data_IF_295556878480
#
_entry.id   IF_295556878480
#
_cell.length_a   1.000
_cell.length_b   1.000
_cell.length_c   1.000
_cell.angle_alpha   90.00
_cell.angle_beta   90.00
_cell.angle_gamma   90.00
#
_symmetry.space_group_name_H-M   'P 1'
#
loop_
_entity.id
_entity.type
_entity.pdbx_description
1 polymer ?
#
# COMPACT_ATOMS: atom_id res chain seq x y z
N UNK A 1 -10.64 38.91 9.66
CA UNK A 1 -10.87 37.08 9.44
C UNK A 1 -10.42 36.81 7.99
N UNK A 2 -10.31 37.80 7.12
CA UNK A 2 -10.03 37.34 5.26
C UNK A 2 -8.62 37.66 4.96
N UNK A 3 -7.53 37.77 5.92
CA UNK A 3 -6.34 37.54 5.42
C UNK A 3 -5.33 36.09 5.47
N UNK A 4 -6.04 35.11 6.41
CA UNK A 4 -5.91 33.97 6.86
C UNK A 4 -6.19 32.93 5.86
N UNK A 5 -6.84 32.79 5.70
CA UNK A 5 -7.17 31.97 4.37
C UNK A 5 -6.80 32.69 2.64
N UNK A 6 -5.99 33.75 2.42
CA UNK A 6 -5.24 34.15 1.21
C UNK A 6 -4.38 33.36 0.93
N UNK A 7 -3.31 33.20 2.62
CA UNK A 7 -2.52 32.66 2.61
C UNK A 7 -1.56 31.01 2.86
N UNK A 8 -3.46 30.42 3.46
CA UNK A 8 -3.28 28.88 3.07
C UNK A 8 -3.37 28.45 1.99
N UNK A 9 -3.68 29.77 0.84
CA UNK A 9 -4.60 28.56 -0.56
C UNK A 9 -3.24 29.45 -1.15
N UNK A 10 -2.52 30.31 -0.97
CA UNK A 10 -0.79 30.78 -1.93
C UNK A 10 -0.11 29.38 -1.86
N UNK A 11 -0.13 28.87 -0.42
CA UNK A 11 1.08 27.86 0.21
C UNK A 11 0.54 26.77 -0.74
N UNK A 12 -0.81 26.73 -0.96
CA UNK A 12 -1.18 25.31 -1.68
C UNK A 12 -0.65 25.17 -3.34
N UNK A 13 -0.87 26.29 -3.51
CA UNK A 13 -0.58 26.54 -5.26
C UNK A 13 0.93 26.68 -5.10
N UNK A 14 1.64 27.03 -4.22
CA UNK A 14 2.93 26.78 -4.52
C UNK A 14 3.90 25.31 -4.56
N UNK A 15 3.39 24.68 -3.56
CA UNK A 15 4.02 23.22 -4.22
C UNK A 15 3.59 22.48 -5.34
N UNK A 16 2.76 22.79 -6.18
CA UNK A 16 2.15 22.58 -7.33
C UNK A 16 3.16 22.52 -8.42
N UNK A 17 4.03 23.88 -8.66
CA UNK A 17 4.90 24.16 -9.67
C UNK A 17 6.10 23.84 -9.71
N UNK A 18 6.83 22.76 -9.35
CA UNK A 18 8.03 22.13 -9.41
C UNK A 18 8.32 20.71 -9.43
N UNK A 19 7.06 20.55 -10.13
CA UNK A 19 7.28 18.91 -10.01
C UNK A 19 7.24 17.76 -11.65
N UNK A 20 8.13 17.83 -12.42
CA UNK A 20 7.97 16.90 -13.96
C UNK A 20 9.23 16.49 -13.58
N UNK A 21 8.91 14.74 -14.25
CA UNK A 21 8.54 13.64 -14.18
C UNK A 21 8.59 12.63 -14.56
N UNK A 22 8.66 11.31 -13.89
CA UNK A 22 8.14 9.58 -14.31
C UNK A 22 7.64 8.88 -13.14
N UNK A 23 6.81 8.33 -13.85
CA UNK A 23 6.13 7.48 -12.93
C UNK A 23 6.51 5.77 -12.54
N UNK A 24 6.39 5.39 -11.39
CA UNK A 24 5.23 3.91 -11.04
C UNK A 24 4.41 4.28 -10.46
N UNK A 25 3.25 3.67 -10.67
CA UNK A 25 2.07 3.13 -9.94
C UNK A 25 2.41 2.85 -8.03
N UNK A 26 1.65 3.71 -7.68
CA UNK A 26 1.72 3.02 -6.10
C UNK A 26 0.18 2.36 -5.81
N UNK A 27 -0.01 1.20 -6.44
CA UNK A 27 -1.18 0.93 -6.01
C UNK A 27 -0.48 -0.50 -5.17
N UNK A 28 -0.98 -0.65 -3.84
CA UNK A 28 -0.71 -1.26 -2.25
C UNK A 28 0.72 -0.65 -1.76
N UNK A 29 0.33 -0.78 -0.38
CA UNK A 29 1.58 -0.60 0.37
C UNK A 29 2.35 -2.29 0.29
N UNK A 30 1.96 -2.82 -0.55
CA UNK A 30 2.80 -4.04 -0.72
C UNK A 30 4.06 -3.71 -1.47
N UNK A 31 5.29 -4.24 -1.51
CA UNK A 31 6.29 -3.68 -2.59
C UNK A 31 6.33 -4.00 -3.66
N UNK A 32 5.53 -3.15 -4.37
CA UNK A 32 5.13 -3.74 -5.61
C UNK A 32 6.47 -4.03 -6.53
N UNK A 33 6.37 -5.18 -7.37
CA UNK A 33 7.13 -4.98 -8.38
C UNK A 33 7.39 -4.30 -9.55
N UNK A 34 8.28 -3.45 -9.52
CA UNK A 34 9.03 -2.60 -10.02
C UNK A 34 8.72 -2.83 -11.65
N UNK A 35 7.33 -2.41 -12.90
CA UNK A 35 7.50 -2.72 -14.27
C UNK A 35 8.51 -1.60 -14.69
N UNK A 36 9.17 -2.61 -15.52
CA UNK A 36 9.99 -1.46 -16.33
C UNK A 36 9.91 -0.86 -17.40
N UNK A 37 8.92 0.18 -17.28
CA UNK A 37 8.94 1.03 -18.66
C UNK A 37 10.23 1.35 -19.36
N UNK A 38 10.13 1.06 -20.50
CA UNK A 38 11.21 0.98 -21.20
C UNK A 38 11.02 2.78 -22.15
N UNK A 39 11.75 3.38 -22.09
CA UNK A 39 11.75 4.39 -23.06
C UNK A 39 12.49 4.08 -24.29
N UNK A 40 12.07 3.85 -25.23
CA UNK A 40 13.45 4.05 -26.38
C UNK A 40 12.70 4.96 -27.56
N UNK A 41 13.69 5.99 -28.15
CA UNK A 41 13.47 6.56 -29.08
C UNK A 41 13.54 5.98 -30.34
N UNK A 42 12.60 6.18 -31.52
CA UNK A 42 12.61 5.27 -32.66
C UNK A 42 13.80 5.16 -33.36
N UNK A 43 13.95 4.05 -33.73
CA UNK A 43 14.81 4.04 -34.91
C UNK A 43 14.38 2.24 -35.19
N UNK A 44 14.33 2.12 -36.53
CA UNK A 44 13.67 0.89 -37.53
C UNK A 44 13.93 -0.22 -36.55
N UNK A 45 12.77 -0.57 -36.79
CA UNK A 45 12.13 -1.99 -36.12
C UNK A 45 13.39 -3.12 -36.22
N UNK A 46 13.91 -3.52 -35.46
CA UNK A 46 14.29 -5.01 -35.41
C UNK A 46 13.38 -6.17 -35.30
N UNK A 47 13.33 -7.44 -35.89
CA UNK A 47 12.50 -8.31 -35.17
C UNK A 47 11.99 -8.03 -34.02
N UNK A 48 10.49 -8.63 -33.40
CA UNK A 48 9.90 -8.49 -32.02
C UNK A 48 11.42 -9.77 -31.53
N UNK A 49 11.98 -8.49 -30.50
CA UNK A 49 12.43 -9.66 -29.28
C UNK A 49 11.00 -10.52 -28.46
N UNK A 50 11.70 -11.72 -28.07
CA UNK A 50 11.51 -12.43 -27.81
C UNK A 50 10.93 -11.98 -26.19
N UNK A 51 9.79 -12.13 -25.85
CA UNK A 51 9.51 -11.33 -24.40
C UNK A 51 9.63 -12.34 -23.58
N UNK A 52 10.90 -12.18 -22.56
CA UNK A 52 10.86 -13.55 -21.62
C UNK A 52 10.33 -13.29 -20.35
N UNK A 53 10.14 -14.11 -19.39
CA UNK A 53 9.52 -13.72 -18.00
C UNK A 53 10.40 -12.70 -17.27
N UNK A 54 9.52 -12.23 -16.47
CA UNK A 54 10.59 -11.28 -15.65
C UNK A 54 10.15 -11.69 -13.72
N UNK A 55 11.24 -12.05 -13.59
CA UNK A 55 11.29 -11.86 -11.85
C UNK A 55 11.81 -11.45 -11.17
N UNK A 56 10.73 -10.78 -10.01
CA UNK A 56 11.60 -10.25 -8.94
C UNK A 56 11.53 -10.77 -7.41
N UNK A 57 12.14 -10.53 -6.31
CA UNK A 57 12.14 -11.22 -4.90
C UNK A 57 12.85 -9.95 -4.23
N UNK A 58 12.02 -9.80 -2.82
CA UNK A 58 12.19 -8.67 -2.38
C UNK A 58 11.93 -8.96 -0.74
N UNK A 59 12.97 -8.80 0.21
CA UNK A 59 12.79 -8.64 0.92
C UNK A 59 13.03 -7.67 2.22
N UNK A 60 11.58 -7.25 2.24
CA UNK A 60 11.67 -5.67 3.36
C UNK A 60 11.44 -6.00 5.08
N UNK A 61 12.65 -5.34 5.61
CA UNK A 61 12.11 -5.16 7.65
C UNK A 61 11.58 -3.46 7.41
N UNK A 62 10.38 -3.73 8.31
CA UNK A 62 9.49 -2.75 8.36
C UNK A 62 9.69 -2.49 10.06
N UNK A 63 9.93 -0.94 10.03
CA UNK A 63 9.31 -0.88 12.00
C UNK A 63 8.06 -1.42 12.36
N UNK A 64 7.35 -1.34 11.39
CA UNK A 64 5.58 -1.34 11.45
C UNK A 64 4.86 -2.01 10.58
N UNK A 65 4.26 -3.09 10.82
CA UNK A 65 3.11 -3.21 9.58
C UNK A 65 1.57 -2.06 9.91
N UNK A 66 1.38 -1.46 8.83
CA UNK A 66 0.25 -0.42 8.49
C UNK A 66 -0.14 -0.81 7.33
N UNK A 67 -1.55 -1.20 7.38
CA UNK A 67 -2.49 -1.87 5.78
C UNK A 67 -3.44 -0.83 6.26
N UNK A 68 -4.16 0.04 5.00
CA UNK A 68 -4.92 0.83 4.45
C UNK A 68 -5.07 1.79 5.96
N UNK A 69 -4.35 2.43 6.53
CA UNK A 69 -4.63 3.41 7.48
C UNK A 69 -4.52 2.71 9.53
N UNK A 70 -4.60 1.34 9.12
CA UNK A 70 -4.51 0.28 10.08
C UNK A 70 -3.40 -0.25 10.78
N UNK A 71 -3.10 0.18 12.09
CA UNK A 71 -1.93 -0.81 12.87
C UNK A 71 -2.44 -2.17 12.87
N UNK A 72 -1.11 -2.99 11.98
CA UNK A 72 -1.39 -4.34 12.64
C UNK A 72 -0.31 -4.71 13.09
N UNK A 73 0.66 -4.22 13.61
CA UNK A 73 2.02 -4.67 14.45
C UNK A 73 2.27 -2.90 15.08
N UNK A 74 2.81 -3.14 16.43
CA UNK A 74 3.27 -2.09 17.40
C UNK A 74 4.39 -2.57 17.94
N UNK A 75 5.20 -1.70 18.04
CA UNK A 75 6.46 -1.62 18.66
C UNK A 75 7.46 -2.89 18.13
N UNK A 76 7.18 -3.43 17.07
CA UNK A 76 7.53 -4.84 16.42
C UNK A 76 8.25 -4.34 14.99
N UNK A 77 9.24 -4.98 14.95
CA UNK A 77 9.93 -5.70 13.45
C UNK A 77 9.21 -6.13 12.88
N UNK A 78 8.93 -6.20 11.25
CA UNK A 78 8.06 -6.71 10.86
C UNK A 78 9.00 -7.58 9.50
N UNK A 79 9.27 -8.88 8.81
CA UNK A 79 9.95 -9.05 7.88
C UNK A 79 8.88 -9.86 6.99
N UNK A 80 8.80 -9.23 5.77
CA UNK A 80 7.52 -9.23 4.64
C UNK A 80 8.62 -9.45 3.64
N UNK A 81 8.85 -10.89 3.11
CA UNK A 81 9.03 -11.60 1.46
C UNK A 81 8.22 -11.33 0.47
N UNK A 82 8.56 -11.49 -0.34
CA UNK A 82 7.84 -10.96 -1.93
C UNK A 82 8.49 -11.82 -2.66
N UNK A 83 7.76 -12.74 -3.30
CA UNK A 83 8.33 -13.08 -4.84
C UNK A 83 7.01 -13.23 -5.98
N UNK A 84 7.64 -12.20 -6.78
CA UNK A 84 6.56 -12.26 -8.38
C UNK A 84 7.39 -12.41 -9.43
N UNK A 85 6.79 -13.11 -10.10
CA UNK A 85 6.86 -13.62 -11.49
C UNK A 85 6.01 -12.94 -12.67
N UNK A 86 6.49 -12.01 -13.61
CA UNK A 86 5.77 -12.02 -15.09
C UNK A 86 5.45 -12.00 -16.08
N UNK A 87 5.17 -12.10 -16.95
CA UNK A 87 5.14 -12.40 -18.64
C UNK A 87 3.40 -12.05 -19.18
N UNK A 88 4.07 -11.47 -20.52
CA UNK A 88 2.97 -10.84 -21.14
C UNK A 88 2.05 -10.05 -20.65
N UNK A 89 1.99 -9.37 -19.52
CA UNK A 89 1.53 -8.31 -18.89
C UNK A 89 0.35 -9.45 -17.75
N UNK A 90 1.12 -10.52 -17.70
CA UNK A 90 0.20 -11.39 -16.45
C UNK A 90 1.42 -11.22 -15.63
N UNK A 91 0.79 -11.52 -14.40
CA UNK A 91 1.95 -11.41 -13.15
C UNK A 91 0.98 -12.50 -11.85
N UNK A 92 1.96 -12.86 -10.95
CA UNK A 92 1.34 -13.52 -9.80
C UNK A 92 2.35 -13.21 -8.95
N UNK A 93 2.13 -12.72 -8.16
CA UNK A 93 3.06 -12.63 -6.62
C UNK A 93 2.50 -13.26 -5.63
N UNK A 94 3.61 -13.68 -4.64
CA UNK A 94 3.05 -14.11 -3.62
C UNK A 94 4.00 -13.08 -2.42
N UNK A 95 3.35 -12.68 -1.33
CA UNK A 95 3.78 -12.06 -0.35
C UNK A 95 3.53 -12.76 0.81
N UNK A 96 4.31 -12.15 1.85
CA UNK A 96 4.14 -12.75 3.37
C UNK A 96 4.72 -11.50 4.30
N UNK A 97 4.00 -11.71 5.93
CA UNK A 97 4.02 -11.49 6.76
C UNK A 97 4.56 -11.95 8.39
N UNK A 98 6.10 -11.82 8.92
CA UNK A 98 7.13 -12.15 10.02
C UNK A 98 6.52 -11.14 10.73
N UNK A 99 5.74 -10.95 11.91
CA UNK A 99 6.02 -10.70 13.20
C UNK A 99 6.80 -10.67 13.95
N UNK A 100 7.81 -10.37 14.26
CA UNK A 100 8.62 -10.38 14.93
C UNK A 100 8.67 -10.33 16.42
N UNK A 101 7.43 -9.35 16.74
CA UNK A 101 6.99 -9.92 18.03
C UNK A 101 5.58 -8.69 18.36
N UNK A 102 4.83 -9.87 17.95
CA UNK A 102 2.96 -9.95 17.65
C UNK A 102 2.67 -9.06 19.07
N UNK A 103 1.53 -8.35 18.71
CA UNK A 103 0.84 -7.68 19.25
C UNK A 103 -0.49 -8.31 20.10
N UNK A 104 -0.51 -8.89 21.51
CA UNK A 104 -1.77 -9.70 21.56
C UNK A 104 -2.37 -8.95 22.87
N UNK A 105 -3.84 -8.39 23.05
CA UNK A 105 -4.36 -7.67 23.69
C UNK A 105 -5.38 -8.79 24.70
N UNK A 106 -5.11 -8.44 25.94
CA UNK A 106 -6.13 -9.25 26.75
C UNK A 106 -5.66 -10.67 27.67
N UNK A 107 -4.78 -11.43 27.15
CA UNK A 107 -4.51 -12.30 27.72
C UNK A 107 -3.23 -12.09 28.84
N UNK A 108 -2.51 -11.02 29.15
CA UNK A 108 -1.72 -10.92 30.21
C UNK A 108 -0.12 -11.44 29.68
N UNK A 109 -0.08 -12.62 28.93
CA UNK A 109 1.53 -13.32 28.39
C UNK A 109 1.73 -12.46 27.06
N UNK A 110 2.60 -11.58 27.45
CA UNK A 110 2.95 -10.71 26.28
C UNK A 110 4.54 -11.71 25.46
N UNK A 111 4.49 -12.55 25.97
CA UNK A 111 5.59 -13.57 25.77
C UNK A 111 5.43 -14.15 23.98
N UNK A 112 4.85 -13.91 23.58
CA UNK A 112 5.31 -14.60 22.11
C UNK A 112 6.14 -14.66 21.23
N UNK A 113 6.37 -15.55 21.00
CA UNK A 113 7.73 -15.85 19.83
C UNK A 113 7.23 -14.76 18.54
N UNK A 114 7.73 -14.98 17.50
CA UNK A 114 7.84 -14.13 16.31
C UNK A 114 6.68 -15.40 15.47
N UNK A 115 5.99 -14.55 15.02
CA UNK A 115 4.65 -15.54 14.10
C UNK A 115 4.68 -15.01 12.95
N UNK A 116 4.74 -15.93 11.70
CA UNK A 116 3.92 -15.85 10.51
C UNK A 116 2.71 -15.31 10.25
N UNK A 117 2.07 -14.51 10.13
CA UNK A 117 0.34 -14.05 10.10
C UNK A 117 -0.64 -13.92 9.51
N UNK A 118 0.63 -13.60 7.71
CA UNK A 118 0.04 -13.61 6.80
C UNK A 118 0.25 -14.06 5.71
N UNK A 119 -0.70 -14.60 4.47
CA UNK A 119 0.44 -15.33 3.05
C UNK A 119 -0.45 -14.26 2.49
N UNK A 120 -0.26 -14.03 1.13
CA UNK A 120 -1.16 -13.28 -0.07
C UNK A 120 -0.93 -13.56 -1.05
N UNK A 121 -1.73 -14.34 -1.98
CA UNK A 121 -1.60 -14.43 -3.26
C UNK A 121 -1.92 -13.01 -4.43
N UNK A 122 -1.57 -12.68 -5.09
CA UNK A 122 -1.79 -11.61 -5.93
C UNK A 122 -2.14 -12.18 -7.50
N UNK A 123 -2.82 -12.08 -8.33
CA UNK A 123 -3.02 -12.35 -9.81
C UNK A 123 -3.21 -11.34 -10.66
N UNK A 124 -2.58 -11.19 -11.48
CA UNK A 124 -2.86 -9.77 -12.13
C UNK A 124 -2.80 -9.72 -13.81
N UNK A 125 -3.69 -8.79 -14.35
CA UNK A 125 -3.11 -8.62 -16.23
C UNK A 125 -3.21 -7.05 -15.96
N UNK A 126 -1.64 -6.46 -16.32
CA UNK A 126 -1.75 -5.12 -17.14
C UNK A 126 -1.42 -4.93 -18.32
N UNK A 127 -2.25 -3.95 -19.22
CA UNK A 127 -2.01 -3.45 -20.36
C UNK A 127 -1.53 -2.09 -20.48
N UNK A 128 -0.49 -1.87 -21.42
CA UNK A 128 -0.50 -0.48 -21.80
C UNK A 128 -0.95 -0.08 -23.03
N UNK A 129 -2.18 1.26 -23.11
CA UNK A 129 -2.42 1.53 -24.09
C UNK A 129 -2.34 3.05 -24.69
N UNK A 130 -1.06 3.04 -25.57
CA UNK A 130 -0.68 4.43 -25.48
C UNK A 130 -0.72 5.44 -24.07
N UNK A 131 -1.28 6.42 -24.06
CA UNK A 131 -1.40 7.45 -22.68
C UNK A 131 -1.82 6.14 -21.10
N UNK A 132 -2.58 5.49 -21.50
CA UNK A 132 -3.23 5.04 -20.45
C UNK A 132 -2.50 3.31 -19.83
N UNK A 133 -2.48 3.08 -18.42
CA UNK A 133 -2.15 1.37 -18.23
C UNK A 133 -3.12 1.18 -17.58
N UNK A 134 -3.74 0.01 -18.11
CA UNK A 134 -4.97 -0.94 -17.52
C UNK A 134 -4.75 -2.06 -17.31
N UNK A 135 -5.53 -2.19 -15.91
CA UNK A 135 -5.23 -3.56 -15.08
C UNK A 135 -6.15 -4.23 -14.46
N UNK A 136 -6.01 -5.24 -13.90
CA UNK A 136 -6.76 -5.79 -12.86
C UNK A 136 -6.32 -6.89 -12.14
N UNK A 137 -7.44 -7.28 -11.26
CA UNK A 137 -6.40 -8.84 -10.57
C UNK A 137 -7.20 -9.22 -9.73
N UNK A 138 -6.80 -10.32 -8.94
CA UNK A 138 -7.43 -11.11 -7.60
C UNK A 138 -6.32 -10.67 -6.97
N UNK A 139 -6.97 -10.70 -5.76
CA UNK A 139 -5.94 -10.83 -4.54
C UNK A 139 -7.04 -12.02 -3.03
N UNK A 140 -5.63 -12.92 -2.64
CA UNK A 140 -6.50 -13.65 -2.13
C UNK A 140 -5.54 -13.76 -0.53
N UNK A 141 -6.21 -12.94 0.59
CA UNK A 141 -5.17 -12.82 1.92
C UNK A 141 -5.35 -13.99 3.13
N UNK A 142 -4.40 -14.82 2.86
CA UNK A 142 -4.51 -15.70 3.97
C UNK A 142 -3.97 -15.15 5.04
N UNK A 143 -4.97 -14.98 6.34
CA UNK A 143 -4.45 -14.42 7.04
C UNK A 143 -4.43 -15.21 8.24
N UNK A 144 -3.42 -15.68 9.19
CA UNK A 144 -3.26 -16.72 10.20
C UNK A 144 -3.79 -16.24 11.65
N UNK A 145 -4.61 -16.87 11.61
CA UNK A 145 -5.21 -16.77 13.46
C UNK A 145 -4.32 -17.00 14.50
N UNK A 146 -3.87 -16.17 15.13
CA UNK A 146 -2.91 -15.90 16.50
C UNK A 146 -3.55 -16.91 17.27
N UNK A 147 -5.11 -17.33 17.78
CA UNK A 147 -5.58 -17.95 18.14
C UNK A 147 -6.01 -19.38 17.60
N UNK A 148 -4.76 -20.98 17.77
CA UNK A 148 -5.65 -21.82 16.83
C UNK A 148 -7.05 -22.10 17.46
N UNK A 149 -8.24 -22.18 18.53
CA UNK A 149 -8.98 -22.49 18.66
C UNK A 149 -10.20 -21.23 18.12
N UNK A 150 -9.39 -20.27 17.71
CA UNK A 150 -10.61 -19.21 17.11
C UNK A 150 -11.70 -20.00 16.07
N UNK A 151 -12.54 -19.86 15.85
CA UNK A 151 -14.13 -20.79 15.34
C UNK A 151 -13.67 -20.25 13.59
N UNK A 152 -13.32 -19.17 13.09
CA UNK A 152 -13.46 -19.06 12.09
C UNK A 152 -12.17 -17.89 11.23
N UNK A 153 -11.49 -19.14 10.16
CA UNK A 153 -10.38 -17.62 9.38
C UNK A 153 -11.16 -16.48 9.51
N UNK A 154 -9.58 -15.19 9.54
CA UNK A 154 -10.69 -14.46 8.81
C UNK A 154 -9.88 -14.02 7.17
N UNK A 155 -9.65 -14.95 6.28
CA UNK A 155 -8.89 -14.81 5.44
C UNK A 155 -10.08 -13.74 4.39
N UNK A 156 -10.10 -13.26 3.63
CA UNK A 156 -9.77 -12.41 2.47
C UNK A 156 -9.79 -12.16 1.33
N UNK A 157 -10.39 -11.89 0.37
CA UNK A 157 -10.65 -11.94 -0.98
C UNK A 157 -11.03 -10.92 -1.62
N UNK A 158 -10.51 -9.65 -2.68
CA UNK A 158 -11.00 -8.61 -3.84
C UNK A 158 -10.50 -9.50 -4.94
N UNK A 159 -11.64 -8.55 -5.65
CA UNK A 159 -10.84 -8.43 -7.28
C UNK A 159 -10.92 -6.69 -7.25
N UNK A 160 -9.45 -6.34 -8.28
CA UNK A 160 -9.84 -5.09 -8.64
C UNK A 160 -9.27 -4.48 -9.83
N UNK A 161 -9.68 -3.32 -10.65
CA UNK A 161 -9.24 -2.68 -11.88
C UNK A 161 -8.51 -1.58 -11.44
N UNK A 162 -7.40 -1.29 -12.34
CA UNK A 162 -6.77 0.10 -12.02
C UNK A 162 -6.33 0.71 -12.88
N UNK A 163 -6.68 2.01 -13.65
CA UNK A 163 -6.27 2.67 -14.38
C UNK A 163 -5.30 3.89 -13.96
N UNK A 164 -4.13 3.87 -15.13
CA UNK A 164 -2.96 4.87 -14.94
C UNK A 164 -2.72 5.60 -16.12
N UNK A 165 -2.55 6.78 -15.97
CA UNK A 165 -1.64 7.85 -17.15
C UNK A 165 -0.30 7.61 -17.22
N UNK A 166 0.51 7.52 -18.05
CA UNK A 166 1.59 7.38 -18.28
C UNK A 166 2.34 9.13 -18.82
N UNK A 167 1.99 10.07 -17.68
CA UNK A 167 2.22 11.60 -17.38
C UNK A 167 3.15 11.51 -16.32
N UNK A 168 3.47 12.52 -16.23
CA UNK A 168 4.53 13.29 -15.41
C UNK A 168 4.26 12.95 -13.55
N UNK A 169 3.06 12.71 -13.26
CA UNK A 169 2.67 12.47 -12.03
C UNK A 169 2.15 10.96 -11.81
N UNK A 170 1.98 10.45 -13.39
CA UNK A 170 1.12 8.91 -14.04
C UNK A 170 -0.08 9.02 -12.26
N UNK A 171 -1.27 9.63 -12.42
CA UNK A 171 -2.07 9.24 -11.73
C UNK A 171 -2.77 8.16 -11.69
N UNK A 172 -2.61 6.93 -11.04
CA UNK A 172 -3.04 5.73 -10.63
C UNK A 172 -4.61 5.65 -9.84
N UNK A 173 -5.56 5.49 -10.37
CA UNK A 173 -6.70 4.91 -9.37
C UNK A 173 -6.75 3.69 -9.39
N UNK A 174 -6.58 2.50 -8.48
CA UNK A 174 -7.53 1.26 -8.12
C UNK A 174 -8.39 1.48 -7.30
N UNK A 175 -9.78 0.81 -7.66
CA UNK A 175 -10.54 0.27 -7.12
C UNK A 175 -10.69 -1.63 -6.68
N UNK A 176 -11.10 -1.70 -5.45
CA UNK A 176 -10.59 -2.60 -5.03
C UNK A 176 -12.53 -3.13 -4.63
N UNK A 177 -12.88 -4.42 -4.69
CA UNK A 177 -13.96 -4.60 -3.92
C UNK A 177 -13.71 -6.25 -2.92
N UNK A 178 -13.96 -5.71 -1.77
CA UNK A 178 -13.83 -7.08 -1.27
C UNK A 178 -15.23 -7.90 -1.47
N UNK A 179 -14.93 -9.32 -1.50
CA UNK A 179 -15.91 -9.88 -2.27
C UNK A 179 -15.85 -11.54 -0.80
N UNK A 180 -15.60 -11.51 0.10
CA UNK A 180 -15.90 -12.94 1.03
C UNK A 180 -16.46 -12.17 2.52
N UNK A 181 -15.57 -11.47 3.22
CA UNK A 181 -16.10 -10.92 4.87
C UNK A 181 -16.22 -9.61 5.18
N UNK A 182 -15.54 -8.86 3.97
CA UNK A 182 -15.55 -7.31 5.34
C UNK A 182 -16.62 -6.53 4.16
N UNK A 183 -17.08 -7.12 2.86
CA UNK A 183 -17.86 -6.57 1.98
C UNK A 183 -17.85 -5.10 1.55
N UNK A 184 -16.63 -4.39 1.03
CA UNK A 184 -16.23 -3.37 1.18
C UNK A 184 -16.00 -2.80 -0.05
N UNK A 185 -15.96 -1.31 -0.78
CA UNK A 185 -15.00 -0.42 -2.23
C UNK A 185 -13.96 0.24 -1.53
N UNK A 186 -13.03 -0.58 -1.87
CA UNK A 186 -11.75 0.94 -1.75
C UNK A 186 -11.28 1.26 -2.86
N UNK A 187 -11.35 2.92 -2.93
CA UNK A 187 -11.11 3.26 -4.23
C UNK A 187 -9.71 4.02 -3.82
N UNK A 188 -8.45 3.72 -3.82
CA UNK A 188 -7.03 4.44 -4.01
C UNK A 188 -6.66 4.88 -5.41
N UNK A 189 -6.44 6.67 -4.89
CA UNK A 189 -5.32 7.25 -5.77
C UNK A 189 -4.30 7.44 -5.61
N UNK A 190 -3.63 7.11 -6.40
CA UNK A 190 -1.94 7.45 -6.07
C UNK A 190 -1.60 8.29 -7.14
N UNK A 191 -0.47 9.04 -6.74
CA UNK A 191 0.74 9.75 -7.42
C UNK A 191 2.31 9.26 -7.50
N UNK A 192 3.09 9.20 -7.70
CA UNK A 192 4.43 8.94 -7.19
C UNK A 192 5.40 9.75 -8.35
N UNK A 193 7.08 9.98 -8.18
CA UNK A 193 7.60 10.41 -9.05
C UNK A 193 9.46 9.94 -8.43
N UNK A 194 9.81 8.87 -9.34
CA UNK A 194 11.06 8.99 -9.67
C UNK A 194 12.07 9.84 -9.96
N UNK A 195 12.90 10.36 -9.23
CA UNK A 195 14.00 11.33 -9.59
C UNK A 195 15.80 10.62 -9.70
N UNK A 196 15.81 10.72 -11.00
CA UNK A 196 17.23 9.61 -11.23
C UNK A 196 18.37 10.58 -10.63
N UNK A 197 18.81 10.77 -10.12
CA UNK A 197 20.00 11.81 -9.64
C UNK A 197 21.61 10.84 -10.63
N UNK A 198 21.34 9.26 -10.81
CA UNK A 198 22.65 9.07 -10.86
C UNK A 198 22.14 7.32 -11.97
N UNK A 199 23.22 6.47 -12.01
CA UNK A 199 22.71 5.18 -12.50
C UNK A 199 22.62 4.18 -10.77
N UNK A 200 22.69 4.63 -10.38
CA UNK A 200 22.84 4.02 -9.37
C UNK A 200 21.55 4.41 -7.80
N UNK A 201 21.81 5.82 -7.90
CA UNK A 201 20.65 6.96 -6.74
C UNK A 201 19.55 6.72 -7.49
N UNK A 202 18.41 6.87 -7.09
CA UNK A 202 17.24 7.82 -7.21
C UNK A 202 16.31 8.07 -5.89
N UNK A 203 15.63 8.72 -6.42
CA UNK A 203 14.53 9.09 -4.64
C UNK A 203 12.96 9.38 -5.36
N UNK A 204 12.47 8.50 -4.83
CA UNK A 204 10.64 8.20 -4.74
C UNK A 204 9.96 8.83 -4.50
N UNK A 205 9.25 9.50 -4.83
CA UNK A 205 8.30 10.34 -3.47
C UNK A 205 6.89 10.05 -4.43
N UNK A 206 6.35 9.27 -3.27
CA UNK A 206 4.81 9.04 -3.57
C UNK A 206 3.68 9.55 -2.49
N UNK A 207 2.38 9.71 -3.10
CA UNK A 207 1.45 9.96 -2.12
C UNK A 207 0.30 9.04 -2.83
N UNK A 208 -0.70 8.77 -1.60
CA UNK A 208 -1.75 8.26 -1.64
C UNK A 208 -3.22 8.83 -0.83
N UNK A 209 -4.28 8.99 -1.44
CA UNK A 209 -5.73 9.29 -1.02
C UNK A 209 -6.59 8.85 -1.56
N UNK A 210 -7.51 7.80 -0.22
CA UNK A 210 -8.16 6.64 -0.28
C UNK A 210 -9.78 7.32 0.11
N UNK A 211 -10.40 6.21 -0.44
CA UNK A 211 -12.28 6.47 -0.16
C UNK A 211 -12.41 5.02 -0.05
N UNK A 212 -13.35 4.75 1.05
CA UNK A 212 -13.73 3.71 1.55
C UNK A 212 -15.40 3.60 1.97
N UNK A 213 -15.88 2.64 1.57
CA UNK A 213 -17.31 2.15 1.31
C UNK A 213 -17.26 1.39 1.89
N UNK A 214 -18.15 0.65 2.73
CA UNK A 214 -18.35 -0.22 3.37
C UNK A 214 -19.91 -0.99 2.52
N UNK A 215 -20.34 -1.81 2.44
CA UNK A 215 -21.56 -2.13 1.93
C UNK A 215 -22.23 -3.15 3.22
N UNK A 216 -21.76 -3.60 4.59
CA UNK A 216 -21.73 -3.98 5.49
C UNK A 216 -21.51 -3.50 6.67
N UNK A 217 -22.64 -2.62 7.82
CA UNK A 217 -22.54 -2.13 9.31
C UNK A 217 -21.51 -2.86 10.20
N UNK A 218 -21.90 -4.43 9.88
CA UNK A 218 -21.18 -5.36 10.96
C UNK A 218 -19.78 -5.59 10.58
N UNK A 219 -19.19 -5.34 10.00
CA UNK A 219 -18.24 -5.50 9.24
C UNK A 219 -16.93 -4.44 8.84
N UNK A 220 -17.83 -3.37 8.53
CA UNK A 220 -17.20 -2.07 8.50
C UNK A 220 -18.11 -1.16 9.04
N UNK A 221 -18.26 -0.84 10.25
CA UNK A 221 -19.71 0.15 11.12
C UNK A 221 -18.66 1.79 10.67
N UNK A 222 -19.51 2.49 10.77
CA UNK A 222 -18.77 3.92 11.12
C UNK A 222 -18.83 4.28 12.46
N UNK A 223 -17.88 4.53 12.89
CA UNK A 223 -17.93 5.12 14.55
C UNK A 223 -18.14 6.47 14.94
N UNK A 224 -18.32 6.90 16.17
CA UNK A 224 -18.66 7.75 16.47
C UNK A 224 -17.28 8.45 17.42
N UNK A 225 -17.31 9.81 17.50
CA UNK A 225 -16.77 10.36 18.42
C UNK A 225 -15.54 10.47 19.57
N UNK A 226 -16.23 8.63 19.87
CA UNK A 226 -15.77 8.07 21.44
C UNK A 226 -14.95 6.58 20.74
N UNK A 227 -14.59 6.45 19.17
CA UNK A 227 -14.34 5.13 18.32
C UNK A 227 -15.07 4.28 18.91
N UNK A 228 -16.21 4.13 19.00
CA UNK A 228 -17.24 3.44 19.29
C UNK A 228 -18.26 2.44 18.04
N UNK A 229 -17.91 1.61 17.81
CA UNK A 229 -19.17 1.07 16.68
C UNK A 229 -20.52 1.33 16.88
N UNK A 230 -20.71 2.38 15.65
CA UNK A 230 -22.19 2.22 15.38
C UNK A 230 -23.14 1.66 14.54
N UNK A 231 -24.33 1.33 14.03
CA UNK A 231 -25.34 0.49 13.02
C UNK A 231 -25.04 1.46 12.05
N UNK A 232 -24.94 2.40 11.41
CA UNK A 232 -24.19 3.04 10.46
C UNK A 232 -22.69 2.35 9.50
N UNK A 233 -23.38 2.88 8.23
CA UNK A 233 -22.09 1.69 7.24
C UNK A 233 -21.08 3.03 7.04
N UNK A 234 -20.05 2.59 7.46
CA UNK A 234 -18.32 3.89 6.59
C UNK A 234 -18.85 4.04 5.27
N UNK A 235 -18.76 5.48 5.21
CA UNK A 235 -18.48 5.66 3.74
C UNK A 235 -17.97 7.23 3.58
N UNK A 236 -16.32 7.37 3.58
CA UNK A 236 -16.14 8.79 3.38
C UNK A 236 -14.43 8.03 3.14
N UNK A 237 -13.86 9.81 2.69
CA UNK A 237 -12.63 9.94 2.51
C UNK A 237 -11.62 8.88 3.79
N UNK A 238 -10.82 7.95 3.74
CA UNK A 238 -10.33 6.78 4.35
C UNK A 238 -8.91 7.77 4.62
N UNK A 239 -7.81 7.29 3.96
CA UNK A 239 -6.45 7.19 4.26
C UNK A 239 -5.82 7.74 3.52
N UNK A 240 -4.30 9.21 3.82
CA UNK A 240 -3.84 9.57 3.29
C UNK A 240 -2.15 9.21 3.37
N UNK A 241 -1.24 8.41 2.46
CA UNK A 241 -0.15 8.01 2.75
C UNK A 241 0.97 8.88 1.91
N UNK A 242 1.92 8.96 2.74
CA UNK A 242 3.26 10.00 1.83
C UNK A 242 4.36 9.29 2.15
N UNK A 243 5.36 9.09 0.99
CA UNK A 243 5.74 7.73 1.29
C UNK A 243 7.21 8.47 0.57
N UNK A 244 8.39 8.40 1.28
CA UNK A 244 9.89 8.57 0.46
C UNK A 244 10.52 6.88 0.39
N UNK A 245 11.28 6.86 -0.65
CA UNK A 245 12.20 5.83 -0.56
C UNK A 245 13.45 6.21 -1.72
N UNK A 246 14.20 5.40 -0.95
CA UNK A 246 15.51 5.94 -2.04
C UNK A 246 15.97 4.99 -2.63
N UNK A 247 15.97 4.47 -3.56
CA UNK A 247 16.46 3.12 -4.64
C UNK A 247 17.89 3.68 -4.49
N UNK A 248 18.57 2.01 -4.48
CA UNK A 248 20.32 2.29 -4.22
C UNK A 248 20.73 1.06 -5.28
N UNK A 249 20.94 0.90 -6.72
CA UNK A 249 21.29 -0.27 -7.26
C UNK A 249 22.47 -0.85 -6.80
N UNK A 250 22.91 -1.62 -6.02
CA UNK A 250 23.56 -2.49 -5.24
C UNK A 250 24.73 -2.71 -6.47
N UNK A 251 23.90 -3.85 -7.48
CA UNK A 251 24.50 -4.81 -8.65
C UNK A 251 23.40 -3.97 -9.54
N UNK A 252 23.55 -5.09 -10.69
CA UNK A 252 22.75 -4.98 -12.07
C UNK A 252 21.50 -5.76 -11.55
N UNK A 253 21.59 -6.76 -10.48
CA UNK A 253 20.19 -7.37 -10.35
C UNK A 253 19.86 -7.19 -8.76
N UNK A 254 20.60 -6.36 -7.83
CA UNK A 254 20.48 -6.17 -6.10
C UNK A 254 19.87 -4.39 -5.90
N UNK A 255 19.11 -4.16 -5.24
CA UNK A 255 18.79 -3.31 -5.11
C UNK A 255 18.16 -2.85 -4.12
N UNK A 256 18.90 -1.80 -3.13
CA UNK A 256 18.63 -1.52 -1.63
C UNK A 256 17.96 -0.33 -1.21
N UNK A 257 16.79 -0.31 -0.96
CA UNK A 257 15.49 0.83 -0.70
C UNK A 257 15.20 0.90 0.61
N UNK A 258 15.67 2.26 1.58
CA UNK A 258 15.43 2.58 2.38
C UNK A 258 14.01 3.31 2.20
N UNK A 259 12.84 3.29 2.92
CA UNK A 259 11.71 3.94 3.07
C UNK A 259 11.24 4.34 4.33
N UNK A 260 10.55 5.99 4.08
CA UNK A 260 10.21 5.98 5.40
C UNK A 260 8.85 6.95 4.82
N UNK A 261 7.55 6.20 5.36
CA UNK A 261 6.00 6.66 5.08
C UNK A 261 5.02 7.60 6.15
N UNK A 262 4.20 8.62 5.78
CA UNK A 262 3.64 8.73 7.19
C UNK A 262 2.22 8.60 6.67
N UNK A 263 1.05 7.92 7.58
CA UNK A 263 0.03 7.39 7.25
C UNK A 263 -0.67 8.40 8.18
N UNK A 264 -2.09 8.63 7.69
CA UNK A 264 -2.87 9.68 8.55
C UNK A 264 -4.42 9.83 7.67
N UNK A 265 -5.31 9.58 8.44
CA UNK A 265 -6.36 9.78 8.04
C UNK A 265 -7.20 11.02 7.77
N UNK A 266 -8.04 10.63 6.60
CA UNK A 266 -8.30 11.87 5.81
C UNK A 266 -10.28 12.45 6.15
N UNK A 267 -10.92 12.05 7.08
CA UNK A 267 -11.62 12.66 7.37
C UNK A 267 -11.80 12.19 9.12
N UNK A 268 -12.35 13.11 9.88
CA UNK A 268 -12.82 12.46 10.93
C UNK A 268 -13.46 11.30 11.35
N UNK A 269 -13.80 10.76 10.41
CA UNK A 269 -15.25 9.59 10.07
C UNK A 269 -13.53 8.10 10.24
N UNK A 270 -12.80 8.70 9.19
CA UNK A 270 -11.92 7.84 9.01
C UNK A 270 -11.20 7.48 10.66
N UNK A 271 -10.45 8.91 10.97
CA UNK A 271 -9.89 9.21 12.58
C UNK A 271 -10.55 8.54 13.54
N UNK A 272 -11.82 8.31 12.88
CA UNK A 272 -12.51 7.15 14.36
C UNK A 272 -12.65 5.70 14.51
N UNK A 273 -12.60 5.84 13.21
CA UNK A 273 -12.40 4.01 12.41
C UNK A 273 -11.23 3.57 13.05
N UNK A 274 -10.25 4.32 12.48
CA UNK A 274 -8.87 3.36 12.87
C UNK A 274 -8.59 3.12 14.02
N UNK A 275 -9.07 4.03 14.84
CA UNK A 275 -9.15 4.30 16.14
C UNK A 275 -9.82 2.85 16.76
N UNK A 276 -11.32 3.06 16.93
CA UNK A 276 -11.78 2.11 16.65
C UNK A 276 -11.40 0.22 16.43
N UNK A 277 -10.72 0.17 15.24
CA UNK A 277 -10.19 -0.76 15.10
C UNK A 277 -8.87 -1.07 15.59
N UNK A 278 -8.07 -0.32 15.90
CA UNK A 278 -6.31 -0.32 16.20
C UNK A 278 -6.17 -1.20 17.48
N UNK A 279 -5.30 -1.23 17.42
CA UNK A 279 -4.59 -2.66 18.27
C UNK A 279 -4.94 -2.26 20.02
N UNK A 280 -5.46 -2.91 20.90
CA UNK A 280 -5.95 -2.68 22.18
C UNK A 280 -4.91 -2.67 23.00
N UNK A 281 -5.17 -2.18 24.56
CA UNK A 281 -3.77 -1.43 25.08
C UNK A 281 -3.90 0.08 25.58
N UNK A 282 -4.83 0.68 24.90
CA UNK A 282 -5.15 1.85 25.52
C UNK A 282 -7.01 1.88 24.74
N UNK A 283 -7.51 2.83 25.76
CA UNK A 283 -8.94 2.76 25.18
C UNK A 283 -9.31 3.06 23.74
N UNK A 284 -10.28 2.94 23.55
CA UNK A 284 -10.20 3.12 21.75
C UNK A 284 -10.17 4.98 21.26
N UNK A 285 -10.50 5.70 22.46
CA UNK A 285 -10.35 7.24 21.79
C UNK A 285 -9.08 7.87 21.84
N UNK A 286 -8.14 7.06 22.65
CA UNK A 286 -6.73 7.33 23.25
C UNK A 286 -5.37 6.58 21.89
N UNK A 287 -5.85 6.11 21.40
CA UNK A 287 -5.72 5.07 20.13
C UNK A 287 -5.12 5.96 19.26
N UNK A 288 -3.76 5.89 18.04
CA UNK A 288 -3.31 6.55 17.58
C UNK A 288 -4.42 6.27 16.37
N UNK A 289 -3.97 7.37 15.16
CA UNK A 289 -4.72 7.14 13.94
C UNK A 289 -3.78 7.54 12.77
N UNK A 290 -2.59 8.15 13.54
CA UNK A 290 -1.68 8.34 12.25
C UNK A 290 0.01 8.33 12.77
N UNK A 291 0.62 7.36 11.63
CA UNK A 291 1.42 6.40 11.67
C UNK A 291 2.61 6.92 11.28
N UNK A 292 4.25 6.86 11.48
CA UNK A 292 5.20 7.28 10.71
C UNK A 292 6.23 5.88 10.73
N UNK A 293 6.18 5.45 9.70
CA UNK A 293 7.05 4.08 9.86
C UNK A 293 8.06 3.90 8.44
N UNK A 294 9.20 2.59 8.52
CA UNK A 294 9.91 2.68 7.68
C UNK A 294 10.77 1.65 8.27
N UNK A 295 12.07 1.51 6.99
CA UNK A 295 12.41 0.14 6.83
C UNK A 295 13.36 0.29 5.72
N UNK A 296 14.09 -1.15 5.55
CA UNK A 296 14.88 -1.06 4.23
C UNK A 296 14.25 -2.74 3.62
N UNK A 297 14.06 -2.27 2.21
CA UNK A 297 13.78 -3.76 1.38
C UNK A 297 15.28 -4.06 0.02
N UNK A 298 15.57 -5.08 0.45
CA UNK A 298 16.72 -5.59 -0.78
C UNK A 298 15.50 -6.35 -1.97
N UNK A 299 16.04 -5.85 -3.12
CA UNK A 299 15.18 -6.63 -4.18
C UNK A 299 16.11 -7.28 -5.11
N UNK A 300 15.76 -8.57 -5.92
CA UNK A 300 16.77 -9.07 -6.80
C UNK A 300 15.47 -9.31 -7.87
N UNK A 301 16.13 -8.71 -8.76
CA UNK A 301 15.45 -9.03 -9.97
C UNK A 301 15.97 -9.65 -11.43
N UNK A 302 15.72 -10.46 -12.35
CA UNK A 302 16.02 -10.74 -13.44
C UNK A 302 14.98 -11.21 -14.83
#
# INVERSE_FOLDING_TARGET
>A
MFSKLKMATAMLLSVLMIFSVTFVSAADEQPAAETKVLTEATKTAPAPAEEKPTGDFTVSAMSQYIWRGYELSRNSVVVQPSATIGYKGFSANIWGNLDTRPYFSGTGNTSYASTWNETDLTLSYTKTLGLFNLGGGYIYYGLGALNPDAPKRMDSQEIFATVGLNTILAPTLTVYREIDHYHNWYFLLGVSHLFEFNKVISLKLAATASYLQSTDETTYPKFDGNAVATTDKFSNFHDGNLTISLPIKATSYITLTPTISYVFPLSDDAKNEMKGFGLSGKTPVDRDSSFIYGGLAASFSF
#
